data_IF_969725588312
#
_entry.id   IF_969725588312
#
_cell.length_a   1.000
_cell.length_b   1.000
_cell.length_c   1.000
_cell.angle_alpha   90.00
_cell.angle_beta   90.00
_cell.angle_gamma   90.00
#
_symmetry.space_group_name_H-M   'P 1'
#
loop_
_entity.id
_entity.type
_entity.pdbx_description
1 polymer ?
#
# COMPACT_ATOMS: atom_id res chain seq x y z
N UNK A 1 -8.54 3.90 -16.39
CA UNK A 1 -7.94 3.83 -14.61
C UNK A 1 -8.85 3.70 -13.35
N UNK A 2 -8.65 2.51 -13.59
CA UNK A 2 -10.07 2.44 -11.72
C UNK A 2 -8.97 2.79 -11.20
N UNK A 3 -9.48 4.39 -10.50
CA UNK A 3 -9.53 5.31 -9.10
C UNK A 3 -9.59 3.79 -7.59
N UNK A 4 -8.20 3.54 -7.46
CA UNK A 4 -7.54 2.75 -6.59
C UNK A 4 -8.76 2.82 -5.10
N UNK A 5 -9.69 2.33 -4.93
CA UNK A 5 -11.01 2.53 -4.24
C UNK A 5 -10.23 2.55 -2.54
N UNK A 6 -9.39 3.22 -2.09
CA UNK A 6 -8.99 3.70 -0.13
C UNK A 6 -10.67 3.17 0.16
N UNK A 7 -10.20 2.66 0.68
CA UNK A 7 -11.93 2.86 2.10
C UNK A 7 -10.79 3.06 3.86
N UNK A 8 -11.20 3.88 4.28
CA UNK A 8 -10.92 3.79 5.78
C UNK A 8 -12.05 2.94 6.97
N UNK A 9 -11.33 2.39 7.17
CA UNK A 9 -11.92 1.33 8.60
C UNK A 9 -11.55 1.53 9.74
N UNK A 10 -12.71 2.56 10.72
CA UNK A 10 -12.74 2.68 11.80
C UNK A 10 -12.41 1.24 12.73
N UNK A 11 -11.16 1.72 13.21
CA UNK A 11 -10.24 0.66 14.47
C UNK A 11 -10.25 0.77 15.53
N UNK A 12 -11.41 1.74 16.02
CA UNK A 12 -11.44 1.94 17.67
C UNK A 12 -10.82 2.36 18.12
N UNK A 13 -9.13 3.05 18.14
CA UNK A 13 -8.18 3.14 18.70
C UNK A 13 -8.20 4.64 18.71
N UNK A 14 -8.12 5.79 19.77
CA UNK A 14 -7.98 6.90 19.94
C UNK A 14 -6.36 7.62 20.59
N UNK A 15 -5.99 8.35 19.78
CA UNK A 15 -4.94 8.76 20.23
C UNK A 15 -5.15 9.61 21.24
N UNK A 16 -3.68 9.79 21.95
CA UNK A 16 -3.83 10.76 22.95
C UNK A 16 -4.33 12.25 22.66
N UNK A 17 -5.11 12.55 24.16
CA UNK A 17 -5.76 13.63 24.27
C UNK A 17 -4.82 15.23 24.75
N UNK A 18 -4.60 15.74 23.26
CA UNK A 18 -3.51 16.98 23.82
C UNK A 18 -4.24 18.49 23.88
N UNK A 19 -3.55 18.90 24.45
CA UNK A 19 -4.09 20.08 24.79
C UNK A 19 -3.44 20.66 26.20
N UNK A 20 -4.69 21.48 26.79
CA UNK A 20 -4.20 22.43 28.43
C UNK A 20 -5.16 21.49 29.31
N UNK A 21 -4.25 20.29 29.87
CA UNK A 21 -4.23 19.22 31.25
C UNK A 21 -5.08 20.19 31.85
N UNK A 22 -5.04 21.80 32.52
CA UNK A 22 -5.32 22.58 33.58
C UNK A 22 -6.80 22.79 33.50
N UNK A 23 -7.07 23.11 32.14
CA UNK A 23 -8.05 23.57 31.95
C UNK A 23 -9.69 22.70 31.75
N UNK A 24 -10.78 22.73 32.91
CA UNK A 24 -11.86 22.11 32.92
C UNK A 24 -12.93 22.11 31.43
N UNK A 25 -13.33 21.41 31.19
CA UNK A 25 -14.25 21.08 30.25
C UNK A 25 -15.19 20.09 29.65
N UNK A 26 -16.49 19.96 29.46
CA UNK A 26 -16.85 18.69 28.63
C UNK A 26 -16.65 18.00 27.74
N UNK A 27 -16.50 16.79 28.17
CA UNK A 27 -16.47 15.73 27.01
C UNK A 27 -17.04 16.05 25.87
N UNK A 28 -16.30 15.58 24.72
CA UNK A 28 -17.22 15.64 23.00
C UNK A 28 -16.80 14.69 22.47
N UNK A 29 -17.29 14.04 22.01
CA UNK A 29 -17.50 13.22 21.10
C UNK A 29 -18.03 12.69 19.81
N UNK A 30 -17.57 13.31 18.73
CA UNK A 30 -18.50 13.04 17.22
C UNK A 30 -18.60 11.80 16.94
N UNK A 31 -18.29 10.54 17.78
CA UNK A 31 -18.55 9.02 17.23
C UNK A 31 -19.57 9.07 18.02
N UNK A 32 -20.58 9.86 18.89
CA UNK A 32 -21.84 9.46 19.65
C UNK A 32 -22.64 10.77 18.41
N UNK A 33 -22.50 11.19 17.72
CA UNK A 33 -23.16 11.48 16.76
C UNK A 33 -23.36 10.82 15.83
N UNK A 34 -22.37 10.11 15.07
CA UNK A 34 -22.33 9.10 14.06
C UNK A 34 -23.26 8.10 14.60
N UNK A 35 -23.00 7.58 15.95
CA UNK A 35 -23.68 6.64 16.34
C UNK A 35 -25.23 7.08 16.33
N UNK A 36 -25.45 7.95 16.90
CA UNK A 36 -27.00 8.67 16.65
C UNK A 36 -27.80 8.69 15.06
N UNK A 37 -26.70 9.40 14.48
CA UNK A 37 -27.79 9.15 13.31
C UNK A 37 -27.71 7.87 12.36
N UNK A 38 -26.81 6.71 12.96
CA UNK A 38 -26.76 5.47 11.99
C UNK A 38 -27.54 4.82 12.74
N UNK A 39 -28.67 5.10 13.72
CA UNK A 39 -29.31 4.59 15.08
C UNK A 39 -28.92 3.54 15.30
N UNK A 40 -27.27 3.23 16.24
CA UNK A 40 -26.99 2.17 16.64
C UNK A 40 -26.31 2.97 17.93
N UNK A 41 -25.41 1.87 18.87
CA UNK A 41 -24.74 2.02 20.06
C UNK A 41 -23.33 2.62 19.27
N UNK A 42 -22.24 3.09 19.97
CA UNK A 42 -21.03 3.74 19.71
C UNK A 42 -20.47 2.59 19.93
N UNK A 43 -20.42 1.51 20.96
CA UNK A 43 -19.57 0.52 20.93
C UNK A 43 -20.10 -0.59 19.61
N UNK A 44 -21.29 -0.71 18.89
CA UNK A 44 -21.36 -1.60 18.05
C UNK A 44 -20.49 -0.74 16.50
N UNK A 45 -20.49 0.65 16.30
CA UNK A 45 -19.69 1.15 15.13
C UNK A 45 -18.43 0.88 15.51
N UNK A 46 -17.56 0.43 17.10
CA UNK A 46 -16.42 0.02 17.01
C UNK A 46 -16.54 -1.29 16.59
N UNK A 47 -17.13 -2.29 16.91
CA UNK A 47 -17.26 -3.85 17.03
C UNK A 47 -17.69 -4.43 15.82
N UNK A 48 -18.42 -3.85 15.39
CA UNK A 48 -19.69 -4.57 14.28
C UNK A 48 -19.69 -4.33 12.97
N UNK A 49 -18.41 -4.04 12.81
CA UNK A 49 -17.84 -3.44 11.02
C UNK A 49 -18.90 -2.98 10.20
N UNK A 50 -19.57 -1.80 10.93
CA UNK A 50 -20.84 -1.23 10.47
C UNK A 50 -20.71 -0.30 9.48
N UNK A 51 -19.68 0.35 10.05
CA UNK A 51 -18.88 1.39 9.10
C UNK A 51 -17.45 0.77 8.07
N UNK A 52 -17.91 0.72 6.88
CA UNK A 52 -16.67 0.62 5.86
C UNK A 52 -16.00 1.08 4.99
N UNK A 53 -16.40 2.63 5.23
CA UNK A 53 -15.72 4.12 5.04
C UNK A 53 -16.32 5.07 5.73
N UNK A 54 -15.07 5.77 6.43
CA UNK A 54 -15.53 7.00 7.48
C UNK A 54 -14.37 7.88 6.91
N UNK A 55 -14.71 9.33 6.71
CA UNK A 55 -13.67 9.98 5.97
C UNK A 55 -14.44 11.83 6.72
N UNK A 56 -13.25 12.57 6.96
CA UNK A 56 -13.28 13.82 7.04
C UNK A 56 -13.76 14.52 5.17
N UNK A 57 -14.89 15.24 5.32
CA UNK A 57 -15.07 16.20 4.54
C UNK A 57 -15.44 17.30 4.51
N UNK A 58 -14.89 18.09 5.64
CA UNK A 58 -15.02 19.45 5.57
C UNK A 58 -14.44 19.36 7.39
N UNK A 59 -14.17 20.57 7.36
CA UNK A 59 -13.76 21.29 8.78
C UNK A 59 -13.85 22.36 8.72
N UNK A 60 -14.83 22.82 9.75
CA UNK A 60 -14.49 24.42 9.88
C UNK A 60 -14.52 24.72 11.58
N UNK A 61 -13.55 26.06 11.67
CA UNK A 61 -12.87 26.51 12.60
C UNK A 61 -13.80 28.24 12.57
N UNK A 62 -13.44 27.77 14.40
CA UNK A 62 -14.10 29.85 14.48
C UNK A 62 -12.65 29.71 15.06
N UNK A 63 -12.09 31.24 14.65
CA UNK A 63 -10.81 31.75 15.52
C UNK A 63 -11.04 33.39 15.33
N UNK A 64 -10.23 33.89 16.41
CA UNK A 64 -9.84 34.89 16.90
C UNK A 64 -8.46 35.40 17.26
N UNK A 65 -8.53 35.15 18.85
CA UNK A 65 -7.75 35.31 19.45
C UNK A 65 -6.70 33.95 20.03
N UNK A 66 -8.04 33.21 19.57
CA UNK A 66 -8.09 31.51 20.00
C UNK A 66 -8.63 30.76 19.05
N UNK A 67 -8.91 29.40 19.47
CA UNK A 67 -9.54 28.48 18.45
C UNK A 67 -10.77 28.43 19.73
N UNK A 68 -11.99 29.34 19.17
CA UNK A 68 -13.25 29.46 20.13
C UNK A 68 -13.88 28.21 19.79
N UNK A 69 -14.18 27.26 18.24
CA UNK A 69 -15.03 26.27 17.74
C UNK A 69 -14.36 25.98 16.64
N UNK A 70 -14.52 23.82 16.88
CA UNK A 70 -14.59 23.73 15.73
C UNK A 70 -15.60 22.70 15.15
N UNK A 71 -16.01 22.34 14.12
CA UNK A 71 -16.68 21.10 13.76
C UNK A 71 -16.35 20.56 12.64
N UNK A 72 -16.58 18.93 12.71
CA UNK A 72 -15.94 18.03 11.97
C UNK A 72 -17.20 17.85 10.69
N UNK A 73 -16.84 17.57 9.51
CA UNK A 73 -18.44 16.82 8.63
C UNK A 73 -17.97 15.60 8.35
N UNK A 74 -18.75 14.72 8.40
CA UNK A 74 -18.07 13.19 8.01
C UNK A 74 -19.04 12.78 6.81
N UNK A 75 -17.66 12.17 5.95
CA UNK A 75 -18.93 10.86 4.61
C UNK A 75 -18.48 9.56 5.49
N UNK A 76 -19.73 8.90 5.64
CA UNK A 76 -19.80 7.31 6.38
C UNK A 76 -20.58 6.75 5.84
N UNK A 77 -19.69 5.61 4.64
CA UNK A 77 -20.43 4.38 4.22
C UNK A 77 -20.72 3.12 5.26
N UNK A 78 -21.58 2.85 5.03
CA UNK A 78 -22.49 1.52 5.37
C UNK A 78 -22.23 0.58 4.36
N UNK A 79 -23.47 -1.23 4.84
CA UNK A 79 -23.36 -1.88 4.07
C UNK A 79 -24.57 -1.05 3.03
N UNK A 80 -25.72 -0.59 3.56
CA UNK A 80 -26.67 -0.56 2.57
C UNK A 80 -26.36 0.83 1.97
N UNK A 81 -26.13 2.26 2.63
CA UNK A 81 -25.70 3.34 2.00
C UNK A 81 -24.87 4.41 2.75
N UNK A 82 -24.24 5.43 1.99
CA UNK A 82 -23.78 6.43 2.22
C UNK A 82 -24.25 7.74 2.94
N UNK A 83 -23.57 8.14 4.16
CA UNK A 83 -23.91 9.33 5.24
C UNK A 83 -23.38 10.32 4.62
N UNK A 84 -24.06 11.68 4.57
CA UNK A 84 -23.25 12.86 4.77
C UNK A 84 -23.65 13.26 6.31
N UNK A 85 -22.28 13.08 6.91
CA UNK A 85 -22.85 13.67 8.77
C UNK A 85 -22.63 14.45 8.76
N UNK A 86 -23.25 15.43 9.89
CA UNK A 86 -22.21 17.02 10.64
C UNK A 86 -22.09 16.34 11.21
N UNK A 87 -20.97 16.77 11.99
CA UNK A 87 -20.34 16.63 13.42
C UNK A 87 -21.27 18.24 14.32
N UNK A 88 -21.32 17.73 15.70
CA UNK A 88 -21.24 18.63 16.42
C UNK A 88 -20.79 20.07 16.57
N UNK A 89 -20.91 21.11 16.90
CA UNK A 89 -20.35 22.52 16.80
C UNK A 89 -19.57 22.37 18.29
N UNK A 90 -18.32 22.05 18.43
CA UNK A 90 -17.69 22.10 19.55
C UNK A 90 -16.85 24.00 20.42
N UNK A 91 -17.55 24.23 21.18
CA UNK A 91 -16.58 24.79 21.66
C UNK A 91 -17.48 26.36 21.93
N UNK A 92 -17.15 27.87 21.67
CA UNK A 92 -18.03 28.69 22.28
C UNK A 92 -18.40 29.07 20.27
N UNK A 93 -19.02 30.71 20.54
CA UNK A 93 -19.76 31.25 19.69
C UNK A 93 -19.04 32.40 19.15
N UNK A 94 -17.82 32.32 19.73
CA UNK A 94 -17.08 33.75 18.79
C UNK A 94 -16.18 33.09 17.82
N UNK A 95 -15.08 34.07 17.30
CA UNK A 95 -13.83 33.87 16.25
C UNK A 95 -14.66 34.19 15.00
N UNK A 96 -14.16 34.16 13.88
CA UNK A 96 -14.88 34.37 12.25
C UNK A 96 -14.28 33.04 11.68
N UNK A 97 -15.14 32.38 11.32
CA UNK A 97 -15.17 31.06 10.44
C UNK A 97 -14.18 31.18 9.33
N UNK A 98 -13.38 30.11 9.74
CA UNK A 98 -12.45 29.63 8.29
C UNK A 98 -12.77 27.70 7.99
N UNK A 99 -12.91 27.39 6.60
CA UNK A 99 -13.47 26.19 6.17
C UNK A 99 -12.42 26.07 5.22
N UNK A 100 -11.78 24.33 6.00
CA UNK A 100 -11.32 23.33 5.21
C UNK A 100 -12.18 22.70 4.75
N UNK A 101 -11.90 22.46 3.08
CA UNK A 101 -12.29 21.39 2.09
C UNK A 101 -11.74 20.28 1.98
N UNK A 102 -11.95 19.29 1.83
CA UNK A 102 -11.22 18.14 1.39
C UNK A 102 -11.79 17.70 0.03
N UNK A 103 -10.59 16.78 -0.77
CA UNK A 103 -11.01 16.27 -2.09
C UNK A 103 -10.97 14.81 -1.68
N UNK A 104 -11.66 14.42 -2.66
CA UNK A 104 -12.19 12.92 -2.62
C UNK A 104 -10.65 11.96 -2.84
N UNK A 105 -10.90 10.93 -1.44
CA UNK A 105 -9.07 10.29 -1.83
C UNK A 105 -9.18 10.87 -0.09
N UNK A 106 -9.07 12.36 0.08
CA UNK A 106 -7.95 13.44 1.21
C UNK A 106 -8.09 12.51 2.57
N UNK A 107 -6.90 12.13 3.62
CA UNK A 107 -6.96 11.79 5.20
C UNK A 107 -6.15 12.21 5.22
N UNK A 108 -6.58 12.68 6.58
CA UNK A 108 -5.74 13.30 7.84
C UNK A 108 -4.48 12.14 8.24
N UNK A 109 -3.17 12.55 8.08
CA UNK A 109 -1.91 11.83 8.32
C UNK A 109 -1.34 12.23 9.81
N UNK A 110 -1.47 13.70 10.33
CA UNK A 110 -1.13 14.13 11.61
C UNK A 110 -1.81 15.38 11.86
N UNK A 111 -2.25 15.78 12.75
CA UNK A 111 -2.51 17.23 13.58
C UNK A 111 -1.02 17.33 14.29
N UNK A 112 -1.40 18.88 14.43
CA UNK A 112 -0.33 19.63 14.81
C UNK A 112 -0.73 21.15 15.77
N UNK A 113 -0.60 21.52 16.73
CA UNK A 113 -0.90 22.72 17.02
C UNK A 113 -0.41 23.50 18.32
N UNK A 114 -0.60 24.64 18.59
CA UNK A 114 0.12 25.24 19.64
C UNK A 114 -1.06 25.41 20.48
N UNK A 115 -1.00 25.43 21.77
CA UNK A 115 -2.01 26.24 22.96
C UNK A 115 -0.78 27.46 23.67
N UNK A 116 -1.36 28.45 24.09
CA UNK A 116 -0.45 29.29 25.06
C UNK A 116 -0.79 29.20 26.85
N UNK A 117 -0.16 28.62 27.73
CA UNK A 117 -0.85 28.48 29.02
C UNK A 117 -0.50 30.35 29.38
N UNK A 118 -1.95 30.38 29.75
CA UNK A 118 -1.98 32.17 30.48
C UNK A 118 -1.03 31.96 32.01
N UNK A 119 -0.93 33.59 31.55
CA UNK A 119 0.30 33.68 32.89
C UNK A 119 0.32 33.07 34.63
N UNK A 120 -0.65 32.23 34.98
CA UNK A 120 -1.00 31.91 36.00
C UNK A 120 -0.90 30.56 35.42
N UNK A 121 -0.08 29.77 34.21
CA UNK A 121 -0.53 28.29 33.78
C UNK A 121 -1.47 27.34 34.17
N UNK A 122 -2.68 27.87 33.91
CA UNK A 122 -3.64 27.20 34.46
C UNK A 122 -4.87 27.28 33.43
N UNK A 123 -5.27 27.98 32.96
CA UNK A 123 -6.35 28.35 31.27
C UNK A 123 -5.89 28.54 29.91
N UNK A 124 -4.88 28.13 29.59
CA UNK A 124 -4.50 28.11 28.44
C UNK A 124 -5.73 27.66 27.31
N UNK A 125 -5.88 27.99 26.13
CA UNK A 125 -6.69 28.06 25.13
C UNK A 125 -5.75 27.29 23.92
N UNK A 126 -5.99 26.50 22.83
CA UNK A 126 -5.48 25.98 21.71
C UNK A 126 -5.86 27.08 20.71
N UNK A 127 -4.51 27.86 20.55
CA UNK A 127 -4.15 28.56 19.42
C UNK A 127 -3.75 28.75 18.18
N UNK A 128 -3.37 27.65 17.74
CA UNK A 128 -2.79 26.79 16.68
C UNK A 128 -3.19 25.54 15.96
N UNK A 129 -3.99 25.47 15.14
CA UNK A 129 -4.09 24.06 14.67
C UNK A 129 -3.32 23.62 12.89
N UNK A 130 -2.88 22.62 12.60
CA UNK A 130 -2.37 22.31 11.43
C UNK A 130 -2.78 21.10 11.57
N UNK A 131 -3.31 21.05 10.03
CA UNK A 131 -3.24 19.52 9.71
C UNK A 131 -2.61 18.72 8.35
N UNK A 132 -1.60 17.94 8.52
CA UNK A 132 -1.27 17.58 7.75
C UNK A 132 -2.15 16.44 6.34
N UNK A 133 -2.70 16.48 5.30
CA UNK A 133 -3.35 15.50 4.92
C UNK A 133 -2.27 14.71 3.79
N UNK A 134 -2.55 14.00 3.37
CA UNK A 134 -2.24 12.75 2.09
C UNK A 134 -3.89 12.97 0.94
N UNK A 135 -3.48 13.00 -0.17
CA UNK A 135 -4.11 12.72 -1.26
C UNK A 135 -3.38 11.43 -1.88
N UNK A 136 -4.14 10.12 -2.07
CA UNK A 136 -2.97 8.86 -2.50
C UNK A 136 -2.93 9.08 -4.05
N UNK A 137 -4.56 9.61 -4.89
CA UNK A 137 -4.62 10.24 -6.46
C UNK A 137 -3.62 11.17 -7.00
N UNK A 138 -3.01 11.73 -5.90
CA UNK A 138 -2.22 12.65 -6.59
C UNK A 138 -0.65 12.37 -6.22
N UNK A 139 -0.62 11.42 -4.74
CA UNK A 139 0.60 11.40 -4.60
C UNK A 139 1.40 12.82 -3.65
N UNK A 140 -0.06 13.20 -3.01
CA UNK A 140 0.48 14.64 -2.95
C UNK A 140 0.15 14.97 -0.96
N UNK A 141 0.89 15.62 -0.33
CA UNK A 141 0.83 16.04 0.78
C UNK A 141 0.58 17.47 1.05
N UNK A 142 -0.79 18.08 1.76
CA UNK A 142 -1.31 19.41 1.91
C UNK A 142 -1.47 19.50 3.15
N UNK A 143 -1.01 20.78 3.70
CA UNK A 143 -1.16 21.31 4.90
C UNK A 143 -1.95 22.43 4.73
N UNK A 144 -2.70 22.68 5.93
CA UNK A 144 -4.10 23.56 6.71
C UNK A 144 -3.47 24.18 7.71
N UNK A 145 -3.01 25.39 7.88
CA UNK A 145 -2.84 26.10 9.51
C UNK A 145 -3.85 27.31 9.05
N UNK A 146 -3.69 26.91 10.72
CA UNK A 146 -5.08 28.36 11.29
C UNK A 146 -4.36 28.89 12.60
N UNK A 147 -4.16 30.20 12.41
CA UNK A 147 -3.74 30.60 14.07
C UNK A 147 -4.46 31.61 14.12
N UNK A 148 -4.38 31.92 15.68
CA UNK A 148 -5.20 32.89 16.13
C UNK A 148 -3.96 33.67 16.82
N UNK A 149 -3.26 33.08 17.69
CA UNK A 149 -1.70 33.71 18.07
C UNK A 149 -0.35 32.78 18.04
N UNK A 150 0.67 33.93 18.13
CA UNK A 150 2.31 32.91 17.96
C UNK A 150 2.55 32.34 19.59
N UNK A 151 2.29 31.07 19.86
CA UNK A 151 2.43 30.55 21.36
C UNK A 151 3.80 29.69 21.35
N UNK A 152 4.18 29.31 22.70
CA UNK A 152 5.69 28.48 22.84
C UNK A 152 5.24 26.90 23.02
N UNK A 153 3.83 26.68 23.49
CA UNK A 153 3.65 25.19 23.78
C UNK A 153 3.10 24.83 22.23
N UNK A 154 4.21 23.54 21.99
CA UNK A 154 3.92 22.74 20.63
C UNK A 154 3.36 21.20 21.65
N UNK A 155 2.20 20.96 19.92
CA UNK A 155 1.87 19.45 20.44
C UNK A 155 1.87 18.65 18.29
N UNK A 156 2.31 17.36 18.53
CA UNK A 156 2.28 16.95 17.34
C UNK A 156 1.40 15.82 17.59
N UNK A 157 0.88 15.47 16.84
CA UNK A 157 0.06 13.87 17.21
C UNK A 157 -0.44 13.29 15.58
N UNK A 158 0.73 11.88 15.35
CA UNK A 158 0.39 10.97 14.38
C UNK A 158 -0.27 9.65 15.05
N UNK A 159 -0.80 8.81 13.85
CA UNK A 159 -1.37 7.94 14.44
C UNK A 159 -0.85 6.53 14.31
N UNK A 160 -0.72 5.70 14.69
CA UNK A 160 0.30 3.98 14.78
C UNK A 160 0.80 4.41 12.91
N UNK A 161 1.55 3.92 12.76
CA UNK A 161 1.91 3.43 11.46
C UNK A 161 0.74 2.54 10.77
N UNK A 162 0.63 3.20 9.59
CA UNK A 162 -0.30 2.13 8.63
C UNK A 162 -1.63 2.62 8.98
N UNK A 163 -2.12 3.92 9.58
CA UNK A 163 -3.70 4.20 10.35
C UNK A 163 -3.62 6.13 10.11
N UNK A 164 -4.78 6.31 9.95
CA UNK A 164 -5.21 7.77 9.41
C UNK A 164 -6.32 8.13 10.81
N UNK A 165 -6.46 9.58 11.07
CA UNK A 165 -7.46 10.13 11.94
C UNK A 165 -8.78 10.15 11.36
N UNK A 166 -9.71 10.34 11.71
CA UNK A 166 -10.95 9.68 10.99
C UNK A 166 -12.29 10.54 12.00
N UNK A 167 -11.65 10.60 13.38
CA UNK A 167 -13.85 11.09 13.89
C UNK A 167 -13.00 11.88 14.90
N UNK A 168 -13.32 13.03 15.50
CA UNK A 168 -12.64 13.98 16.07
C UNK A 168 -13.58 13.62 17.72
N UNK A 169 -12.70 13.86 18.72
CA UNK A 169 -13.19 13.96 20.33
C UNK A 169 -12.52 14.86 21.15
N UNK A 170 -12.50 15.10 22.20
CA UNK A 170 -12.07 16.22 23.17
C UNK A 170 -12.41 16.70 24.40
N UNK A 171 -11.94 17.91 24.99
CA UNK A 171 -12.43 18.65 25.74
C UNK A 171 -13.12 20.16 25.33
N UNK A 172 -14.20 20.62 25.49
CA UNK A 172 -14.18 22.37 25.31
C UNK A 172 -14.89 22.78 26.50
N UNK A 173 -14.47 24.20 26.75
CA UNK A 173 -15.42 25.07 27.48
C UNK A 173 -16.80 25.78 26.92
N UNK A 174 -17.28 26.30 27.37
CA UNK A 174 -18.71 27.11 26.55
C UNK A 174 -17.99 28.46 25.96
N UNK A 175 -16.70 28.35 25.91
CA UNK A 175 -15.81 29.58 25.32
C UNK A 175 -14.89 28.64 24.18
N UNK A 176 -14.25 27.97 24.15
CA UNK A 176 -13.01 27.51 23.43
C UNK A 176 -12.95 26.16 23.52
N UNK A 177 -12.12 25.27 22.71
CA UNK A 177 -11.41 24.27 22.58
C UNK A 177 -10.41 23.90 23.50
N UNK A 178 -10.10 23.23 24.43
CA UNK A 178 -9.62 22.99 25.57
C UNK A 178 -8.41 21.98 25.23
N UNK A 179 -8.79 21.07 24.27
CA UNK A 179 -8.31 19.83 23.84
C UNK A 179 -8.46 19.03 22.77
N UNK A 180 -8.04 18.63 22.22
CA UNK A 180 -7.98 17.74 20.60
C UNK A 180 -7.66 16.19 21.18
N UNK A 181 -8.26 15.51 20.48
CA UNK A 181 -7.70 13.67 20.02
C UNK A 181 -8.94 13.40 18.97
N UNK A 182 -8.39 12.02 18.17
CA UNK A 182 -8.98 11.80 17.05
C UNK A 182 -9.00 10.33 17.22
N UNK A 183 -10.11 9.72 17.20
CA UNK A 183 -10.20 8.18 16.47
C UNK A 183 -9.22 7.92 15.18
N UNK A 184 -8.19 6.89 14.85
CA UNK A 184 -7.53 5.86 14.06
C UNK A 184 -8.55 5.35 13.48
N UNK A 185 -8.41 5.33 12.04
CA UNK A 185 -9.10 4.34 11.29
C UNK A 185 -8.08 3.76 10.29
N UNK A 186 -7.55 2.44 10.01
CA UNK A 186 -7.22 1.75 8.63
C UNK A 186 -7.73 1.65 7.26
N UNK A 187 -5.98 2.41 6.40
CA UNK A 187 -6.47 2.58 5.11
C UNK A 187 -6.71 0.86 4.76
N UNK A 188 -7.10 0.62 4.06
CA UNK A 188 -7.84 -0.74 3.10
C UNK A 188 -7.73 -0.33 1.85
N UNK A 189 -7.39 -1.22 0.97
CA UNK A 189 -7.22 -1.50 -0.50
C UNK A 189 -7.56 -2.37 -0.59
N UNK A 190 -8.31 -2.78 -1.59
CA UNK A 190 -8.37 -4.20 -2.31
C UNK A 190 -7.37 -5.14 -2.76
N UNK A 191 -6.39 -4.32 -2.92
CA UNK A 191 -5.11 -4.89 -3.20
C UNK A 191 -4.14 -5.49 -1.87
N UNK A 192 -4.39 -4.92 -0.78
CA UNK A 192 -3.82 -5.37 0.22
C UNK A 192 -4.27 -6.03 0.96
N UNK A 193 -5.88 -6.15 0.79
CA UNK A 193 -6.44 -7.20 1.05
C UNK A 193 -5.84 -8.74 0.81
N UNK A 194 -5.92 -8.66 -0.60
CA UNK A 194 -6.00 -9.60 -1.42
C UNK A 194 -4.08 -10.07 -1.24
N UNK A 195 -2.97 -9.45 -0.85
CA UNK A 195 -2.11 -9.69 -0.24
C UNK A 195 -2.03 -10.30 1.03
N UNK A 196 -2.91 -9.41 1.83
CA UNK A 196 -2.72 -9.74 3.30
C UNK A 196 -3.40 -11.11 2.91
N UNK A 197 -4.44 -11.71 2.79
CA UNK A 197 -4.92 -13.59 2.06
C UNK A 197 -3.98 -14.39 2.00
N UNK A 198 -3.69 -14.30 1.02
CA UNK A 198 -2.28 -14.50 0.09
C UNK A 198 -1.31 -14.78 1.08
N UNK A 199 -0.78 -13.63 2.17
CA UNK A 199 0.16 -13.91 2.93
C UNK A 199 -0.48 -15.06 4.32
N UNK A 200 -1.84 -14.65 5.03
CA UNK A 200 -2.17 -15.13 5.49
C UNK A 200 -2.42 -16.84 5.35
N UNK A 201 -2.43 -16.92 4.08
CA UNK A 201 -2.50 -18.64 3.86
C UNK A 201 -1.00 -19.21 3.82
N UNK A 202 -0.46 -18.52 3.43
CA UNK A 202 1.46 -18.87 3.00
C UNK A 202 2.02 -18.90 4.96
N UNK A 203 1.52 -17.77 5.16
CA UNK A 203 1.81 -17.60 6.94
C UNK A 203 0.80 -17.82 7.87
N UNK A 204 0.52 -18.78 8.22
CA UNK A 204 -0.68 -18.80 9.43
C UNK A 204 -0.07 -18.21 10.43
N UNK A 205 -0.96 -16.95 11.06
CA UNK A 205 -0.17 -16.56 12.36
C UNK A 205 0.69 -15.51 12.43
N UNK A 206 1.75 -14.94 11.22
CA UNK A 206 2.26 -13.97 10.90
C UNK A 206 1.49 -12.68 10.22
N UNK A 207 1.96 -11.23 11.01
CA UNK A 207 1.59 -10.37 9.97
C UNK A 207 2.20 -10.59 8.95
N UNK A 208 1.76 -10.00 8.08
CA UNK A 208 2.13 -9.24 6.52
C UNK A 208 3.37 -8.70 6.59
N UNK A 209 4.34 -9.81 6.19
CA UNK A 209 5.51 -8.96 5.77
C UNK A 209 5.90 -8.87 3.75
N UNK A 210 5.72 -7.68 2.67
CA UNK A 210 6.08 -7.81 1.88
C UNK A 210 7.18 -8.35 1.28
N UNK A 211 8.67 -8.50 2.25
CA UNK A 211 9.52 -8.93 1.82
C UNK A 211 9.33 -10.21 2.02
N UNK A 212 9.01 -10.61 2.82
CA UNK A 212 8.92 -11.98 3.54
C UNK A 212 7.74 -12.79 2.30
N UNK A 213 6.52 -12.46 1.98
CA UNK A 213 6.20 -12.80 0.97
C UNK A 213 6.72 -12.70 -0.58
N UNK A 214 7.29 -12.39 -0.68
CA UNK A 214 8.26 -12.16 -2.13
C UNK A 214 9.26 -13.00 -2.11
N UNK A 215 10.00 -13.14 -0.42
CA UNK A 215 11.08 -14.14 -0.90
C UNK A 215 10.28 -15.34 -0.67
N UNK A 216 9.39 -16.20 -0.41
CA UNK A 216 8.55 -17.49 -0.13
C UNK A 216 8.41 -17.43 -1.35
N UNK A 217 7.46 -16.50 -2.34
CA UNK A 217 6.29 -16.81 -3.79
C UNK A 217 8.18 -17.24 -4.26
N UNK A 218 9.48 -16.65 -4.14
CA UNK A 218 10.70 -16.40 -5.14
C UNK A 218 10.90 -18.01 -4.86
N UNK A 219 11.17 -18.89 -3.62
CA UNK A 219 11.33 -19.54 -2.96
C UNK A 219 10.19 -20.81 -3.69
N UNK A 220 9.22 -20.51 -3.54
CA UNK A 220 8.10 -21.74 -4.54
C UNK A 220 8.64 -21.99 -5.93
N UNK A 221 8.33 -20.87 -6.56
CA UNK A 221 9.06 -20.55 -7.75
C UNK A 221 10.08 -21.40 -8.26
N UNK A 222 11.35 -21.33 -7.55
CA UNK A 222 12.91 -22.02 -7.76
C UNK A 222 12.23 -23.49 -7.28
N UNK A 223 11.78 -23.88 -6.29
CA UNK A 223 11.24 -25.39 -5.85
C UNK A 223 10.76 -26.18 -7.32
N UNK A 224 9.65 -25.20 -7.88
CA UNK A 224 9.02 -25.76 -9.15
C UNK A 224 9.50 -25.81 -10.26
N UNK A 225 10.79 -24.83 -10.52
CA UNK A 225 11.03 -24.50 -11.73
C UNK A 225 12.58 -25.56 -11.92
N UNK A 226 13.18 -25.95 -10.71
CA UNK A 226 14.53 -26.56 -10.47
C UNK A 226 14.37 -27.84 -10.89
N UNK A 227 13.16 -28.65 -10.76
CA UNK A 227 12.91 -29.92 -11.06
C UNK A 227 13.03 -30.42 -12.30
N UNK A 228 12.21 -29.20 -12.94
CA UNK A 228 11.52 -28.99 -14.37
C UNK A 228 12.71 -29.33 -15.39
N UNK A 229 13.71 -28.14 -15.07
CA UNK A 229 15.09 -27.43 -15.42
C UNK A 229 15.88 -28.80 -16.02
N UNK A 230 16.16 -29.53 -14.81
CA UNK A 230 16.53 -31.14 -14.61
C UNK A 230 16.35 -31.74 -15.39
N UNK A 231 14.81 -31.96 -15.69
CA UNK A 231 14.06 -33.08 -16.33
C UNK A 231 14.40 -32.44 -17.89
N UNK A 232 13.89 -31.59 -18.40
CA UNK A 232 14.10 -31.31 -19.51
C UNK A 232 15.57 -31.15 -20.25
N UNK A 233 16.89 -30.98 -18.94
CA UNK A 233 17.97 -31.42 -19.76
C UNK A 233 18.47 -32.87 -20.09
N UNK A 234 18.23 -33.49 -19.11
CA UNK A 234 18.19 -35.01 -19.10
C UNK A 234 17.47 -35.16 -20.48
N UNK A 235 15.79 -35.07 -21.10
CA UNK A 235 15.54 -35.23 -21.91
C UNK A 235 16.26 -34.78 -23.11
N UNK A 236 16.71 -33.31 -22.98
CA UNK A 236 17.75 -32.74 -24.30
C UNK A 236 18.71 -33.94 -24.29
N UNK A 237 19.97 -34.31 -23.57
CA UNK A 237 20.67 -35.01 -23.85
C UNK A 237 20.28 -36.26 -24.24
N UNK A 238 19.11 -36.91 -23.96
CA UNK A 238 19.05 -38.17 -24.84
C UNK A 238 18.39 -38.04 -26.32
N UNK A 239 18.01 -36.74 -26.34
CA UNK A 239 17.85 -35.95 -27.91
C UNK A 239 18.75 -36.01 -28.15
N UNK A 240 19.85 -34.98 -27.76
CA UNK A 240 21.28 -34.78 -28.36
C UNK A 240 21.72 -36.60 -28.84
N UNK A 241 22.17 -37.39 -27.56
CA UNK A 241 23.04 -38.51 -28.22
C UNK A 241 22.32 -39.61 -29.55
N UNK A 242 20.88 -39.26 -29.44
CA UNK A 242 20.35 -39.65 -29.92
C UNK A 242 20.71 -38.97 -31.96
N UNK A 243 20.51 -38.06 -31.76
CA UNK A 243 20.93 -37.41 -33.05
C UNK A 243 22.25 -37.42 -33.27
N UNK A 244 23.30 -37.54 -32.89
CA UNK A 244 24.69 -37.74 -32.75
C UNK A 244 24.61 -39.36 -33.25
N UNK A 245 24.18 -39.98 -32.61
CA UNK A 245 24.79 -41.39 -33.34
C UNK A 245 23.92 -41.93 -34.73
N UNK A 246 23.02 -40.64 -35.14
CA UNK A 246 22.00 -41.18 -36.47
C UNK A 246 23.14 -40.23 -37.62
N UNK A 247 24.17 -38.81 -37.05
CA UNK A 247 24.40 -38.36 -38.07
C UNK A 247 25.71 -38.76 -38.13
N UNK A 248 26.59 -39.71 -37.37
CA UNK A 248 27.81 -40.79 -37.66
C UNK A 248 28.74 -39.90 -37.65
N UNK A 249 29.75 -39.89 -39.22
CA UNK A 249 31.05 -39.05 -39.13
C UNK A 249 30.68 -37.88 -38.75
N UNK A 250 29.38 -37.12 -38.89
CA UNK A 250 29.04 -35.70 -38.48
C UNK A 250 28.63 -35.31 -37.04
N UNK A 251 28.89 -36.16 -36.52
CA UNK A 251 28.11 -35.85 -34.65
C UNK A 251 29.07 -34.73 -34.14
N UNK A 252 30.74 -34.52 -34.21
CA UNK A 252 31.38 -33.11 -34.49
C UNK A 252 30.41 -31.96 -34.87
N UNK A 253 29.78 -32.12 -35.86
CA UNK A 253 28.75 -31.47 -36.71
C UNK A 253 27.33 -30.93 -36.06
N UNK A 254 27.34 -31.51 -35.23
CA UNK A 254 26.23 -31.48 -33.97
C UNK A 254 26.81 -30.63 -33.03
N UNK A 255 27.74 -30.67 -32.26
CA UNK A 255 28.17 -29.95 -31.58
C UNK A 255 28.37 -28.89 -31.61
N UNK A 256 29.14 -28.50 -33.06
CA UNK A 256 29.24 -27.18 -33.20
C UNK A 256 27.68 -26.13 -33.60
N UNK A 257 26.98 -27.41 -34.10
CA UNK A 257 25.49 -26.51 -34.03
C UNK A 257 24.75 -25.79 -33.00
N UNK A 258 24.79 -27.03 -31.96
CA UNK A 258 24.14 -27.02 -30.52
C UNK A 258 25.16 -25.49 -29.95
N UNK A 259 26.37 -25.24 -30.36
CA UNK A 259 27.34 -24.35 -29.41
C UNK A 259 26.99 -23.20 -29.83
N UNK A 260 27.53 -22.92 -31.56
CA UNK A 260 26.59 -21.82 -32.46
C UNK A 260 25.42 -21.90 -31.94
N UNK A 261 24.26 -22.57 -31.59
CA UNK A 261 22.98 -21.85 -31.69
C UNK A 261 23.05 -21.17 -29.87
N UNK A 262 23.66 -21.56 -29.05
CA UNK A 262 23.75 -21.16 -27.74
C UNK A 262 24.66 -19.54 -27.84
N UNK A 263 25.10 -19.57 -28.42
CA UNK A 263 26.07 -18.39 -28.97
C UNK A 263 24.97 -17.42 -29.56
N UNK A 264 23.92 -17.76 -30.33
CA UNK A 264 23.19 -17.10 -31.45
C UNK A 264 22.06 -16.47 -30.60
N UNK A 265 21.71 -17.27 -29.45
CA UNK A 265 20.56 -17.20 -28.66
C UNK A 265 21.31 -15.60 -27.78
N UNK A 266 22.55 -15.09 -27.46
CA UNK A 266 23.13 -14.27 -26.64
C UNK A 266 23.23 -12.99 -27.76
N UNK A 267 23.62 -13.32 -28.80
CA UNK A 267 24.07 -12.19 -29.83
C UNK A 267 23.68 -13.11 -30.84
N UNK A 268 22.66 -11.97 -31.42
CA UNK A 268 22.37 -12.13 -32.87
C UNK A 268 22.80 -11.86 -33.85
N UNK A 269 24.01 -11.91 -34.22
CA UNK A 269 24.94 -12.33 -35.00
C UNK A 269 24.86 -12.80 -36.46
N UNK A 270 25.54 -11.84 -37.65
CA UNK A 270 24.64 -12.03 -38.95
C UNK A 270 26.04 -13.42 -39.42
N UNK A 271 26.85 -13.40 -38.65
CA UNK A 271 28.42 -14.32 -39.11
C UNK A 271 28.17 -15.47 -38.03
N UNK A 272 26.89 -15.64 -37.22
CA UNK A 272 26.91 -16.72 -36.12
C UNK A 272 25.36 -17.26 -36.98
N UNK A 273 24.89 -16.94 -37.50
CA UNK A 273 23.72 -17.27 -38.57
C UNK A 273 24.13 -17.52 -39.76
N UNK A 274 25.08 -16.87 -40.33
CA UNK A 274 25.93 -18.08 -41.30
C UNK A 274 26.22 -19.00 -41.04
N UNK A 275 26.85 -19.00 -39.93
CA UNK A 275 27.61 -20.59 -39.80
C UNK A 275 26.21 -21.35 -38.86
N UNK A 276 25.28 -21.37 -38.57
CA UNK A 276 24.26 -22.27 -38.21
C UNK A 276 23.72 -22.66 -39.27
N UNK A 277 23.39 -21.56 -40.28
CA UNK A 277 23.09 -22.16 -42.35
C UNK A 277 23.63 -23.24 -42.45
N UNK A 278 25.12 -22.88 -41.92
CA UNK A 278 26.25 -24.14 -42.68
C UNK A 278 25.93 -25.14 -42.14
N UNK A 279 26.06 -25.27 -41.45
CA UNK A 279 25.66 -26.34 -40.02
C UNK A 279 24.87 -27.41 -40.44
N UNK A 280 23.43 -26.53 -40.44
CA UNK A 280 22.13 -27.39 -40.53
C UNK A 280 22.27 -27.73 -42.31
N UNK A 281 22.72 -27.18 -42.88
CA UNK A 281 23.22 -27.93 -44.47
C UNK A 281 23.97 -28.83 -44.64
N UNK A 282 25.08 -29.05 -43.75
CA UNK A 282 25.59 -30.07 -43.81
C UNK A 282 24.63 -31.40 -43.23
N UNK A 283 24.26 -31.57 -41.84
CA UNK A 283 23.37 -32.14 -40.77
C UNK A 283 22.35 -32.74 -42.07
N UNK A 284 21.39 -31.92 -42.75
CA UNK A 284 20.35 -32.55 -43.39
C UNK A 284 20.99 -33.44 -44.86
N UNK A 285 22.11 -33.97 -44.59
CA UNK A 285 22.68 -35.26 -45.62
C UNK A 285 22.13 -36.51 -44.57
N UNK A 286 21.90 -36.45 -43.67
CA UNK A 286 21.87 -37.63 -42.48
C UNK A 286 20.29 -37.16 -41.14
N UNK A 287 20.31 -36.46 -41.11
CA UNK A 287 18.75 -35.58 -40.44
C UNK A 287 17.88 -34.80 -41.17
N UNK A 288 16.48 -34.99 -40.42
CA UNK A 288 16.34 -34.15 -41.32
C UNK A 288 15.51 -32.91 -40.77
N UNK A 289 14.70 -32.18 -41.70
CA UNK A 289 14.98 -30.83 -41.19
C UNK A 289 13.80 -30.59 -39.87
N UNK A 290 12.87 -31.07 -39.91
CA UNK A 290 12.04 -31.70 -38.05
C UNK A 290 13.02 -31.77 -37.00
N UNK A 291 13.75 -32.99 -37.28
CA UNK A 291 14.82 -33.42 -36.33
C UNK A 291 15.69 -32.12 -35.72
N UNK A 292 16.38 -31.60 -36.76
CA UNK A 292 16.98 -30.23 -36.72
C UNK A 292 16.40 -29.52 -35.88
N UNK A 293 15.02 -29.20 -36.08
CA UNK A 293 14.29 -28.00 -35.68
C UNK A 293 14.20 -28.19 -34.72
N UNK A 294 13.62 -29.70 -34.09
CA UNK A 294 13.36 -30.05 -32.55
C UNK A 294 14.39 -29.45 -31.67
N UNK A 295 15.45 -30.49 -32.46
CA UNK A 295 16.71 -29.76 -31.49
C UNK A 295 17.30 -29.01 -30.96
N UNK A 296 17.01 -27.79 -32.31
CA UNK A 296 17.25 -26.32 -31.39
C UNK A 296 16.53 -25.89 -30.93
N UNK A 297 15.09 -26.20 -31.15
CA UNK A 297 14.04 -25.68 -30.48
C UNK A 297 14.02 -25.84 -28.94
N UNK A 298 14.54 -27.15 -28.64
CA UNK A 298 14.44 -27.33 -27.53
C UNK A 298 15.31 -27.05 -26.50
N UNK A 299 16.64 -26.84 -27.30
CA UNK A 299 17.71 -25.71 -26.74
C UNK A 299 17.89 -24.38 -26.22
N UNK A 300 16.61 -24.30 -27.08
CA UNK A 300 15.89 -22.48 -27.12
C UNK A 300 15.61 -22.65 -25.32
N UNK A 301 14.52 -23.91 -25.57
CA UNK A 301 13.54 -23.38 -24.58
C UNK A 301 14.28 -23.77 -22.89
N UNK A 302 15.50 -24.68 -23.25
CA UNK A 302 15.85 -25.17 -21.76
C UNK A 302 17.05 -23.62 -21.79
N UNK A 303 17.85 -22.94 -22.74
CA UNK A 303 18.38 -22.18 -21.92
C UNK A 303 17.12 -20.87 -21.61
N UNK A 304 16.12 -20.59 -21.69
CA UNK A 304 15.15 -19.62 -21.37
C UNK A 304 14.85 -20.52 -20.17
N UNK A 305 14.44 -20.99 -19.41
CA UNK A 305 14.14 -22.28 -18.23
C UNK A 305 15.71 -21.71 -17.60
N UNK A 306 16.79 -22.37 -17.97
CA UNK A 306 18.02 -21.71 -16.95
C UNK A 306 18.10 -20.10 -16.52
N UNK A 307 18.35 -19.44 -17.54
CA UNK A 307 18.00 -17.74 -17.24
C UNK A 307 17.00 -17.74 -16.25
N UNK A 308 15.83 -17.98 -16.80
CA UNK A 308 14.63 -18.11 -15.14
C UNK A 308 14.66 -18.08 -14.07
N UNK A 309 15.23 -19.59 -13.62
CA UNK A 309 16.12 -20.07 -12.80
C UNK A 309 17.18 -19.16 -12.64
N UNK A 310 17.90 -18.79 -12.86
CA UNK A 310 19.40 -18.01 -12.80
C UNK A 310 18.64 -16.58 -11.86
N UNK A 311 17.37 -16.18 -12.68
CA UNK A 311 17.48 -14.92 -11.77
C UNK A 311 16.48 -14.65 -10.61
N UNK A 312 15.80 -16.37 -10.79
CA UNK A 312 15.11 -16.76 -9.10
C UNK A 312 16.15 -16.54 -8.28
N UNK A 313 17.51 -17.67 -8.38
CA UNK A 313 18.49 -17.36 -7.74
C UNK A 313 19.11 -16.31 -7.14
N UNK A 314 19.53 -15.31 -8.23
CA UNK A 314 19.83 -13.80 -7.77
C UNK A 314 18.87 -13.05 -6.45
N UNK A 315 17.37 -13.48 -6.56
CA UNK A 315 17.05 -13.14 -5.35
C UNK A 315 16.44 -14.06 -4.19
N UNK A 316 16.96 -14.67 -4.31
CA UNK A 316 17.04 -15.37 -2.79
C UNK A 316 18.50 -15.12 -2.23
N UNK A 317 19.31 -14.03 -2.67
CA UNK A 317 20.92 -14.08 -2.13
C UNK A 317 20.42 -12.84 -0.96
#
# INVERSE_FOLDING_TARGET
MDDEKWTIKLNGTKSLLNGNINKGGGEIDDLDTIAKELDTSKSDLLNNNIIKDIRVKQIKIWLENHIDAIQFFYKVTTNDKTYSINGNKHGGSGGKEAIINFEDGEYILAISGKYDPNEFGRYGNLDQLKFINYIPSKNHIKFYKNSAKDCNISFDMSPAAGTVYTCFFGKCTNYSITRIGMYEGSIQSQQFQQFQQLSDLLFPSKPYDFSVLKQEITRLKYQELAPRVRDEKNKFGELTTNMKTKAGDFEKVVDLLLDTQKQAIKNNDQLIQGQLIAYKSVLESKLTKDELQNLLSKQTEINQLEENLANLQINLQ
#
